data_IF_669038702670
#
_entry.id   IF_669038702670
#
_cell.length_a   1.000
_cell.length_b   1.000
_cell.length_c   1.000
_cell.angle_alpha   90.00
_cell.angle_beta   90.00
_cell.angle_gamma   90.00
#
_symmetry.space_group_name_H-M   'P 1'
#
loop_
_entity.id
_entity.type
_entity.pdbx_description
1 polymer ?
#
# COMPACT_ATOMS: atom_id res chain seq x y z
N UNK A 1 3.76 -9.29 -15.92
CA UNK A 1 2.66 -8.41 -14.96
C UNK A 1 2.68 -8.67 -13.54
N UNK A 2 2.33 -7.03 -13.47
CA UNK A 2 3.33 -7.07 -11.36
C UNK A 2 1.63 -7.07 -10.84
N UNK A 3 1.46 -7.42 -9.86
CA UNK A 3 0.13 -7.09 -9.34
C UNK A 3 0.63 -7.18 -7.53
N UNK A 4 -0.25 -6.73 -6.67
CA UNK A 4 -0.69 -6.18 -5.36
C UNK A 4 0.78 -5.88 -5.05
N UNK A 5 1.15 -4.71 -5.50
CA UNK A 5 2.49 -3.76 -5.23
C UNK A 5 2.46 -3.29 -4.18
N UNK A 6 1.55 -3.27 -3.05
CA UNK A 6 1.16 -3.17 -1.75
C UNK A 6 1.80 -3.87 -0.60
N UNK A 7 2.25 -5.56 -1.51
CA UNK A 7 3.22 -6.02 -0.69
C UNK A 7 2.08 -7.35 0.53
N UNK A 8 1.99 -8.44 0.51
CA UNK A 8 1.40 -9.56 0.76
C UNK A 8 1.01 -10.06 2.60
N UNK A 9 2.37 -8.71 2.96
CA UNK A 9 2.29 -9.30 4.51
C UNK A 9 2.42 -8.23 4.96
N UNK A 10 2.08 -7.83 6.04
CA UNK A 10 2.28 -6.85 7.20
C UNK A 10 3.83 -6.61 7.69
N UNK A 11 4.47 -7.42 7.81
CA UNK A 11 5.79 -8.40 8.30
C UNK A 11 6.56 -7.85 6.99
N UNK A 12 6.44 -8.57 5.88
CA UNK A 12 7.00 -7.97 4.87
C UNK A 12 7.34 -7.18 3.61
N UNK A 13 6.23 -5.68 3.97
CA UNK A 13 6.12 -5.08 3.38
C UNK A 13 7.19 -4.35 3.01
N UNK A 14 8.46 -3.86 3.67
CA UNK A 14 9.59 -2.84 3.62
C UNK A 14 10.80 -4.10 3.61
N UNK A 15 11.55 -3.53 2.08
CA UNK A 15 12.64 -3.97 2.01
C UNK A 15 13.93 -3.66 2.54
N UNK A 16 14.98 -4.76 3.10
CA UNK A 16 15.65 -3.86 3.78
C UNK A 16 16.83 -4.24 3.36
N UNK A 17 17.31 -4.60 2.22
CA UNK A 17 18.42 -4.56 1.06
C UNK A 17 19.35 -3.32 1.27
N UNK A 18 20.29 -3.32 1.02
CA UNK A 18 21.86 -2.50 0.79
C UNK A 18 20.94 -1.15 -0.35
N UNK A 19 20.06 -1.95 -1.34
CA UNK A 19 20.29 -0.67 -2.79
C UNK A 19 18.73 -0.24 -1.95
N UNK A 20 17.92 -0.18 -1.38
CA UNK A 20 16.70 0.41 -0.58
C UNK A 20 17.67 1.28 0.15
N UNK A 21 18.41 0.69 1.46
CA UNK A 21 18.87 1.66 2.12
C UNK A 21 19.68 2.89 1.25
N UNK A 22 20.36 2.84 0.03
CA UNK A 22 21.27 3.62 -0.65
C UNK A 22 20.11 3.99 -1.31
N UNK A 23 18.63 4.26 -1.72
CA UNK A 23 18.52 5.06 -1.83
C UNK A 23 16.93 5.54 -1.19
N UNK A 24 17.07 5.29 0.04
CA UNK A 24 16.36 5.73 0.89
C UNK A 24 17.73 6.78 1.10
N UNK A 25 18.10 7.17 1.90
CA UNK A 25 20.05 8.35 2.04
C UNK A 25 19.38 9.40 0.70
N UNK A 26 19.35 8.64 -0.69
CA UNK A 26 18.82 9.95 -1.47
C UNK A 26 17.79 10.25 -1.49
N UNK A 27 16.61 9.93 -1.22
CA UNK A 27 15.20 10.06 -0.87
C UNK A 27 15.13 11.47 0.18
N UNK A 28 15.95 11.19 1.18
CA UNK A 28 15.95 12.12 2.51
C UNK A 28 16.81 13.99 1.80
N UNK A 29 17.98 12.87 1.30
CA UNK A 29 18.81 13.90 0.55
C UNK A 29 18.11 15.37 -0.08
N UNK A 30 17.08 14.59 -1.45
CA UNK A 30 16.26 15.62 -2.17
C UNK A 30 15.35 15.91 -1.35
N UNK A 31 14.69 15.39 -0.28
CA UNK A 31 13.39 16.10 0.67
C UNK A 31 14.09 17.20 1.72
N UNK A 32 15.24 16.70 2.07
CA UNK A 32 15.20 17.67 2.86
C UNK A 32 16.82 18.65 3.12
N UNK A 33 17.29 18.20 1.94
CA UNK A 33 18.45 19.29 1.24
C UNK A 33 19.94 18.81 2.33
N UNK A 34 19.74 19.19 3.72
CA UNK A 34 21.12 19.05 4.68
C UNK A 34 20.55 18.30 5.81
N UNK A 35 21.61 17.88 6.19
CA UNK A 35 21.30 17.38 7.36
C UNK A 35 20.86 18.30 9.22
N UNK A 36 20.73 19.43 8.88
CA UNK A 36 20.19 20.49 9.90
C UNK A 36 18.73 20.41 9.58
N UNK A 37 18.61 21.17 8.61
CA UNK A 37 16.85 20.29 8.12
C UNK A 37 16.28 19.33 8.51
N UNK A 38 17.01 17.91 8.08
CA UNK A 38 16.70 16.72 8.85
C UNK A 38 16.49 16.77 10.44
N UNK A 39 17.32 16.85 10.78
CA UNK A 39 17.39 16.41 12.53
C UNK A 39 16.48 17.51 12.91
N UNK A 40 16.26 19.04 12.55
CA UNK A 40 15.38 19.75 12.80
C UNK A 40 13.68 18.96 12.74
N UNK A 41 13.45 18.75 11.44
CA UNK A 41 12.12 17.61 11.49
C UNK A 41 12.25 16.52 12.15
N UNK A 42 13.13 15.89 12.14
CA UNK A 42 13.40 14.42 13.10
C UNK A 42 13.24 14.75 14.12
N UNK A 43 13.35 16.01 14.93
CA UNK A 43 14.09 15.90 16.20
C UNK A 43 14.92 15.08 16.74
N UNK A 44 16.12 15.43 16.23
CA UNK A 44 17.02 14.41 16.39
C UNK A 44 17.96 14.59 17.58
N UNK A 45 17.97 15.82 18.40
CA UNK A 45 18.71 16.38 19.19
C UNK A 45 18.56 15.66 21.13
N UNK A 46 17.20 14.95 20.49
CA UNK A 46 17.00 13.82 21.90
C UNK A 46 17.80 12.69 21.37
N UNK A 47 18.11 12.00 22.66
CA UNK A 47 19.08 11.04 22.81
C UNK A 47 20.13 10.43 21.98
N UNK A 48 20.64 12.18 21.73
CA UNK A 48 22.12 11.57 20.87
C UNK A 48 21.81 11.46 19.69
N UNK A 49 20.47 11.27 18.58
CA UNK A 49 20.23 11.18 17.80
C UNK A 49 20.41 11.71 16.41
N UNK A 50 21.51 12.64 16.79
CA UNK A 50 21.54 13.62 15.43
C UNK A 50 22.29 13.07 14.27
N UNK A 51 22.07 12.81 13.22
CA UNK A 51 22.64 12.72 11.88
C UNK A 51 23.49 13.67 11.93
N UNK A 52 24.85 13.50 11.10
CA UNK A 52 25.65 14.57 10.51
C UNK A 52 26.29 14.05 9.37
N UNK A 53 25.86 12.87 8.58
CA UNK A 53 26.07 12.50 7.65
C UNK A 53 24.85 11.46 6.77
N UNK A 54 24.47 11.71 5.93
CA UNK A 54 23.02 11.02 5.07
C UNK A 54 23.63 9.47 5.05
N UNK A 55 24.72 9.40 4.20
CA UNK A 55 25.56 7.76 4.42
C UNK A 55 25.50 7.39 5.20
N UNK A 56 25.42 7.80 6.84
CA UNK A 56 25.32 6.83 7.85
C UNK A 56 23.39 6.44 8.25
N UNK A 57 22.66 6.85 7.89
CA UNK A 57 21.61 6.53 7.91
C UNK A 57 21.40 5.15 7.58
N UNK A 58 20.61 4.29 8.63
CA UNK A 58 20.15 3.06 8.33
C UNK A 58 18.67 3.05 7.88
N UNK A 59 18.18 2.00 7.46
CA UNK A 59 16.68 1.56 7.47
C UNK A 59 16.38 1.58 8.60
N UNK A 60 14.76 1.77 9.03
CA UNK A 60 14.36 1.38 10.35
C UNK A 60 13.62 0.04 10.42
N UNK A 61 14.81 -0.76 11.79
CA UNK A 61 14.37 -2.24 11.46
C UNK A 61 13.68 -2.56 13.04
N UNK A 62 12.57 -3.60 13.15
CA UNK A 62 12.41 -3.81 14.20
C UNK A 62 12.92 -4.70 15.71
N UNK A 63 14.11 -4.61 14.85
CA UNK A 63 15.24 -5.65 15.46
C UNK A 63 16.33 -4.57 16.15
N UNK A 64 16.10 -2.88 16.71
CA UNK A 64 16.56 -2.02 16.73
C UNK A 64 15.78 -1.26 17.55
N UNK A 65 15.90 -1.34 19.07
CA UNK A 65 14.70 -0.77 20.09
C UNK A 65 15.05 0.64 19.76
N UNK A 66 15.90 1.71 19.49
CA UNK A 66 15.74 2.68 18.96
C UNK A 66 15.03 3.32 17.88
N UNK A 67 14.59 2.39 17.16
CA UNK A 67 14.03 2.64 15.98
C UNK A 67 12.30 2.22 16.30
N UNK A 68 11.59 1.73 17.08
CA UNK A 68 11.04 1.48 17.53
C UNK A 68 10.07 2.88 18.09
N UNK A 69 10.82 3.61 18.88
CA UNK A 69 11.30 5.30 19.16
C UNK A 69 11.11 6.04 18.59
N UNK A 70 11.76 6.04 16.95
CA UNK A 70 11.94 6.96 16.34
C UNK A 70 10.58 6.70 15.01
N UNK A 71 9.48 7.36 15.79
CA UNK A 71 8.31 7.56 14.24
C UNK A 71 8.43 8.48 13.36
N UNK A 72 9.57 9.47 13.14
CA UNK A 72 9.42 10.62 12.51
C UNK A 72 10.70 9.87 11.30
N UNK A 73 11.76 9.02 11.30
CA UNK A 73 12.32 7.93 10.83
C UNK A 73 11.12 6.82 10.02
N UNK A 74 10.36 6.57 11.04
CA UNK A 74 9.66 4.91 10.09
C UNK A 74 8.67 6.14 9.42
N UNK A 75 8.11 7.12 9.66
CA UNK A 75 6.96 7.42 8.99
C UNK A 75 7.63 8.05 7.36
N UNK A 76 9.02 8.50 7.41
CA UNK A 76 9.54 8.79 6.51
C UNK A 76 9.93 7.77 5.32
N UNK A 77 10.33 6.53 6.20
CA UNK A 77 10.15 5.12 5.21
C UNK A 77 9.20 4.82 4.55
N UNK A 78 8.01 4.83 5.45
CA UNK A 78 7.30 4.30 4.56
C UNK A 78 6.51 5.22 3.34
N UNK A 79 7.07 6.72 3.75
CA UNK A 79 6.75 7.78 2.45
C UNK A 79 7.61 7.46 1.22
N UNK A 80 8.89 6.90 1.52
CA UNK A 80 9.95 6.55 0.89
C UNK A 80 9.61 5.21 0.18
N UNK A 81 8.53 4.25 1.20
CA UNK A 81 8.31 3.01 0.21
C UNK A 81 7.12 3.15 -0.73
N UNK A 82 6.53 3.96 -0.36
CA UNK A 82 5.60 4.54 -1.33
C UNK A 82 5.28 4.93 -2.47
N UNK A 83 6.75 6.14 -2.36
CA UNK A 83 7.15 6.69 -3.68
C UNK A 83 7.75 5.90 -4.79
N UNK A 84 8.12 4.80 -3.92
CA UNK A 84 9.56 3.70 -4.95
C UNK A 84 7.87 3.09 -5.33
N UNK A 85 7.10 2.78 -5.06
CA UNK A 85 5.93 1.78 -5.04
C UNK A 85 5.15 2.54 -6.75
N UNK A 86 4.84 3.82 -6.06
CA UNK A 86 4.24 4.55 -7.47
C UNK A 86 5.28 4.89 -8.60
N UNK A 87 6.68 5.22 -8.25
CA UNK A 87 7.58 4.90 -9.23
C UNK A 87 7.93 3.41 -10.44
N UNK A 88 7.71 2.53 -9.59
CA UNK A 88 7.35 1.46 -10.39
C UNK A 88 6.33 1.31 -11.52
N UNK A 89 4.68 1.30 -10.82
CA UNK A 89 3.78 1.48 -11.40
C UNK A 89 3.76 2.38 -12.39
N UNK A 90 4.11 3.65 -12.29
CA UNK A 90 4.68 4.58 -13.58
C UNK A 90 4.85 4.19 -14.45
N UNK A 91 6.36 3.39 -14.01
CA UNK A 91 6.84 3.38 -15.36
C UNK A 91 6.56 1.84 -16.18
N UNK A 92 5.78 1.21 -15.50
CA UNK A 92 5.26 0.28 -16.49
C UNK A 92 4.17 0.84 -17.31
N UNK A 93 3.35 1.50 -16.85
CA UNK A 93 1.69 2.03 -16.94
C UNK A 93 2.47 2.80 -18.09
N UNK A 94 3.68 3.60 -17.91
CA UNK A 94 3.84 4.72 -19.33
C UNK A 94 4.16 3.66 -20.75
N UNK A 95 4.89 2.39 -20.17
CA UNK A 95 5.23 1.11 -21.31
C UNK A 95 3.67 1.33 -22.13
N UNK A 96 2.85 0.84 -20.85
CA UNK A 96 1.67 0.36 -21.88
C UNK A 96 0.63 1.16 -22.56
N UNK A 97 0.67 2.50 -22.00
CA UNK A 97 0.00 3.72 -22.41
C UNK A 97 0.64 4.44 -23.55
N UNK A 98 2.06 4.43 -23.97
CA UNK A 98 2.21 4.18 -25.38
C UNK A 98 2.12 3.20 -26.45
N UNK A 99 1.31 2.09 -25.79
CA UNK A 99 1.23 1.27 -26.88
C UNK A 99 -0.29 0.83 -27.02
N UNK A 100 -0.86 1.18 -25.99
CA UNK A 100 -2.65 0.60 -25.81
C UNK A 100 -2.67 2.16 -25.20
N UNK A 101 -3.52 3.17 -25.38
CA UNK A 101 -3.79 4.65 -25.21
C UNK A 101 -4.82 4.45 -24.76
N UNK A 102 -5.86 3.59 -25.61
CA UNK A 102 -7.08 3.45 -24.97
C UNK A 102 -7.57 2.43 -23.84
N UNK A 103 -6.63 2.08 -23.49
CA UNK A 103 -6.64 0.93 -22.86
C UNK A 103 -6.67 1.08 -20.85
N UNK A 104 -7.43 1.01 -20.18
CA UNK A 104 -7.25 1.36 -19.05
C UNK A 104 -5.89 0.39 -18.21
N UNK A 105 -5.58 1.27 -17.13
CA UNK A 105 -4.24 0.68 -16.49
C UNK A 105 -4.09 0.67 -14.86
N UNK A 106 -5.01 -0.52 -14.29
CA UNK A 106 -4.89 -0.34 -13.02
C UNK A 106 -3.77 -1.37 -12.46
N UNK A 107 -3.67 -1.40 -11.19
CA UNK A 107 -3.16 -2.27 -10.23
C UNK A 107 -4.34 -2.83 -9.11
N UNK A 108 -4.34 -4.04 -8.93
CA UNK A 108 -5.06 -4.45 -7.51
C UNK A 108 -4.74 -3.91 -6.45
N UNK A 109 -5.25 -4.20 -5.52
CA UNK A 109 -5.12 -3.50 -4.11
C UNK A 109 -5.31 -4.71 -2.84
N UNK A 110 -4.64 -5.34 -2.65
CA UNK A 110 -4.73 -6.94 -1.31
C UNK A 110 -5.51 -5.91 -0.42
N UNK A 111 -6.35 -4.88 -0.55
CA UNK A 111 -7.16 -4.56 0.68
C UNK A 111 -6.45 -3.58 1.43
N UNK A 112 -6.98 -2.87 3.00
CA UNK A 112 -6.86 -1.98 3.54
C UNK A 112 -4.99 -2.49 4.16
N UNK A 113 -4.38 -1.38 3.56
CA UNK A 113 -2.55 -1.37 4.07
C UNK A 113 -2.47 0.09 4.60
N UNK A 114 -2.17 -0.05 5.97
CA UNK A 114 -1.65 0.97 6.87
C UNK A 114 -0.24 1.45 6.38
N UNK A 115 0.53 0.55 5.58
CA UNK A 115 1.55 1.23 5.27
C UNK A 115 2.33 2.05 4.26
N UNK A 116 1.36 1.19 3.22
CA UNK A 116 1.14 2.48 1.68
C UNK A 116 0.46 3.50 2.03
N UNK A 117 0.62 4.58 1.32
CA UNK A 117 -0.76 5.57 1.04
C UNK A 117 -1.02 5.68 -0.65
N UNK A 118 -2.38 4.31 -0.19
CA UNK A 118 -2.86 3.64 -1.41
C UNK A 118 -4.13 5.09 -1.96
N UNK A 119 -4.17 6.79 -1.53
CA UNK A 119 -4.42 7.67 -2.27
C UNK A 119 -3.43 8.02 -3.44
N UNK A 120 -2.35 8.32 -2.87
CA UNK A 120 -0.90 8.78 -3.57
C UNK A 120 -1.07 7.39 -5.30
N UNK A 121 -1.15 6.14 -4.90
CA UNK A 121 -0.98 5.17 -5.68
C UNK A 121 -2.30 4.96 -6.59
N UNK A 122 -3.65 5.21 -6.45
CA UNK A 122 -4.75 5.32 -7.28
C UNK A 122 -4.45 6.40 -7.92
N UNK A 123 -4.41 7.63 -7.57
CA UNK A 123 -4.03 9.10 -8.40
C UNK A 123 -4.15 8.19 -9.62
N UNK A 124 -2.45 7.59 -10.02
CA UNK A 124 -2.05 7.10 -11.03
C UNK A 124 -2.74 6.44 -12.16
N UNK A 125 -3.41 5.32 -11.30
CA UNK A 125 -4.28 3.84 -11.54
C UNK A 125 -5.67 4.62 -12.53
N UNK A 126 -6.21 4.16 -13.70
CA UNK A 126 -7.41 4.89 -14.40
C UNK A 126 -8.60 3.97 -13.28
N UNK A 127 -8.58 2.88 -12.93
CA UNK A 127 -9.74 2.39 -12.19
C UNK A 127 -8.88 2.17 -10.94
N UNK A 128 -9.39 2.07 -10.03
CA UNK A 128 -9.27 1.46 -8.86
C UNK A 128 -9.68 -0.24 -8.56
N UNK A 129 -9.11 -1.16 -8.94
CA UNK A 129 -9.21 -2.44 -8.43
C UNK A 129 -8.62 -2.85 -6.79
N UNK A 130 -9.94 -4.06 -6.37
CA UNK A 130 -9.06 -4.39 -5.42
C UNK A 130 -9.63 -6.47 -4.88
N UNK A 131 -8.74 -6.68 -4.17
CA UNK A 131 -9.25 -8.31 -4.05
C UNK A 131 -10.26 -8.48 -2.90
N UNK A 132 -11.06 -8.77 -2.91
CA UNK A 132 -12.48 -9.17 -1.99
C UNK A 132 -12.30 -10.42 -1.31
N UNK A 133 -11.54 -10.64 -0.26
CA UNK A 133 -11.40 -11.43 -0.06
C UNK A 133 -11.71 -11.80 2.34
N UNK A 134 -13.12 -11.71 1.98
CA UNK A 134 -13.77 -11.35 3.14
C UNK A 134 -13.57 -12.80 4.49
N UNK A 135 -12.91 -12.80 5.43
CA UNK A 135 -13.00 -14.02 6.33
C UNK A 135 -14.24 -14.45 6.41
N UNK A 136 -14.41 -16.02 7.12
CA UNK A 136 -15.96 -16.45 7.24
C UNK A 136 -16.18 -15.69 9.02
N UNK A 137 -14.71 -14.80 9.50
CA UNK A 137 -14.83 -14.12 10.61
C UNK A 137 -15.69 -13.04 10.76
N UNK A 138 -15.12 -12.28 9.67
CA UNK A 138 -16.05 -10.79 9.62
C UNK A 138 -16.84 -10.50 9.12
N UNK A 139 -18.06 -9.72 10.08
CA UNK A 139 -19.06 -9.09 10.00
C UNK A 139 -19.25 -8.77 8.83
N UNK A 140 -20.78 -8.26 8.32
CA UNK A 140 -20.77 -7.31 7.18
C UNK A 140 -20.61 -6.00 7.54
N UNK A 141 -20.41 -5.81 8.43
CA UNK A 141 -19.44 -4.20 8.41
C UNK A 141 -17.91 -3.79 7.90
N UNK A 142 -17.35 -4.90 7.97
CA UNK A 142 -15.89 -4.60 8.13
C UNK A 142 -16.00 -4.88 6.33
N UNK A 143 -16.08 -5.95 5.36
CA UNK A 143 -16.01 -5.93 4.01
C UNK A 143 -16.93 -4.66 3.83
N UNK A 144 -18.14 -4.27 3.83
CA UNK A 144 -18.76 -2.63 3.46
C UNK A 144 -17.57 -1.88 3.90
N UNK A 145 -17.03 -1.43 4.73
CA UNK A 145 -15.69 -0.40 4.87
C UNK A 145 -15.06 -0.56 4.20
N UNK A 146 -14.64 -1.74 3.72
CA UNK A 146 -12.92 -1.56 2.55
C UNK A 146 -13.74 -1.33 1.28
N UNK A 147 -15.20 -1.77 0.60
CA UNK A 147 -15.72 -1.51 -0.24
C UNK A 147 -15.89 0.16 -0.34
N UNK A 148 -15.97 1.06 1.07
CA UNK A 148 -16.50 2.37 0.52
C UNK A 148 -14.85 3.24 0.82
N UNK A 149 -14.04 2.64 1.29
CA UNK A 149 -12.54 2.95 1.52
C UNK A 149 -12.25 3.14 -0.23
N UNK A 150 -12.13 2.00 -1.03
CA UNK A 150 -12.02 1.84 -2.65
C UNK A 150 -12.58 2.94 -3.24
N UNK A 151 -13.94 3.15 -2.66
CA UNK A 151 -14.43 3.86 -4.00
C UNK A 151 -13.86 5.16 -3.42
N UNK A 152 -13.58 5.93 -2.15
CA UNK A 152 -13.02 7.06 -1.30
C UNK A 152 -11.85 7.18 -1.84
N UNK A 153 -10.55 6.09 -2.37
CA UNK A 153 -9.40 6.62 -3.28
C UNK A 153 -9.48 7.49 -4.15
N UNK A 154 -10.54 7.56 -5.01
CA UNK A 154 -10.76 8.04 -6.30
C UNK A 154 -11.97 8.72 -5.71
N UNK A 155 -12.31 9.75 -4.87
CA UNK A 155 -13.39 11.18 -4.83
C UNK A 155 -15.05 10.40 -5.54
N UNK A 156 -14.84 9.32 -4.95
CA UNK A 156 -16.07 8.38 -4.86
C UNK A 156 -16.53 7.57 -6.07
N UNK A 157 -15.78 7.87 -7.20
CA UNK A 157 -15.37 6.94 -8.50
C UNK A 157 -15.96 5.53 -8.35
N UNK A 158 -16.69 5.04 -9.31
CA UNK A 158 -16.84 3.55 -9.04
C UNK A 158 -15.71 2.75 -9.19
N UNK A 159 -15.89 1.43 -8.88
CA UNK A 159 -14.26 1.01 -8.56
C UNK A 159 -14.72 -0.36 -8.99
N UNK A 160 -13.74 -1.21 -8.97
CA UNK A 160 -13.61 -3.08 -9.90
C UNK A 160 -13.05 -3.65 -8.68
N UNK A 161 -13.76 -4.90 -8.35
CA UNK A 161 -13.45 -5.98 -7.40
C UNK A 161 -13.08 -7.29 -8.51
N UNK A 162 -11.82 -6.44 -8.50
CA UNK A 162 -10.53 -7.43 -9.50
C UNK A 162 -10.41 -8.93 -8.82
N UNK A 163 -10.81 -9.24 -7.89
CA UNK A 163 -10.68 -10.45 -7.42
C UNK A 163 -11.47 -11.08 -6.56
N UNK A 164 -12.37 -12.03 -6.10
CA UNK A 164 -13.64 -11.94 -5.11
C UNK A 164 -13.12 -13.56 -4.43
N UNK A 165 -13.49 -13.75 -3.86
CA UNK A 165 -13.70 -15.98 -3.36
C UNK A 165 -15.09 -15.94 -3.56
N UNK A 166 -15.33 -16.84 -4.38
CA UNK A 166 -16.16 -17.32 -4.83
C UNK A 166 -16.82 -19.12 -3.78
N UNK A 167 -15.68 -19.15 -3.51
CA UNK A 167 -16.10 -20.22 -2.23
C UNK A 167 -14.86 -20.71 -1.20
N UNK A 168 -13.66 -21.14 -1.62
CA UNK A 168 -12.49 -21.40 -1.20
C UNK A 168 -11.28 -20.07 -1.19
N UNK A 169 -10.60 -20.19 -0.39
CA UNK A 169 -8.83 -19.70 -0.11
C UNK A 169 -8.01 -20.46 0.16
N UNK A 170 -7.21 -20.94 -0.38
CA UNK A 170 -6.35 -21.81 -0.24
C UNK A 170 -4.97 -21.24 0.50
N UNK A 171 -4.85 -19.83 1.20
CA UNK A 171 -3.95 -19.55 1.88
C UNK A 171 -4.82 -19.09 3.83
N UNK A 172 -6.09 -19.63 3.56
CA UNK A 172 -6.98 -19.35 5.35
C UNK A 172 -6.45 -20.77 5.65
N UNK A 173 -6.34 -20.78 6.76
CA UNK A 173 -6.10 -21.68 8.11
C UNK A 173 -6.97 -23.27 8.13
N UNK A 174 -8.66 -22.54 6.98
CA UNK A 174 -9.00 -23.18 7.19
C UNK A 174 -10.09 -22.70 5.99
N UNK A 175 -10.53 -23.79 5.03
CA UNK A 175 -11.86 -23.29 4.07
C UNK A 175 -12.82 -23.53 4.46
N UNK A 176 -13.91 -22.93 4.78
CA UNK A 176 -15.00 -22.67 5.00
C UNK A 176 -16.03 -22.97 4.01
N UNK A 177 -17.32 -23.72 3.60
CA UNK A 177 -18.29 -23.64 2.50
C UNK A 177 -18.83 -22.25 2.71
N UNK A 178 -19.25 -21.35 1.21
CA UNK A 178 -19.69 -20.32 1.63
C UNK A 178 -21.21 -21.45 1.73
N UNK A 179 -21.96 -20.62 2.26
CA UNK A 179 -23.99 -20.90 2.58
C UNK A 179 -24.62 -20.33 1.22
N UNK A 180 -25.58 -21.25 0.49
CA UNK A 180 -26.24 -20.72 -0.36
C UNK A 180 -26.58 -19.14 -0.68
N UNK A 181 -26.61 -18.37 -1.94
CA UNK A 181 -26.76 -16.99 -1.81
C UNK A 181 -25.39 -16.43 -1.18
N UNK A 182 -24.57 -17.04 -0.03
CA UNK A 182 -23.80 -16.09 0.03
C UNK A 182 -22.94 -15.41 -0.56
N UNK A 183 -22.06 -15.89 -1.82
CA UNK A 183 -21.67 -15.10 -2.48
C UNK A 183 -22.34 -13.93 -3.56
N UNK A 184 -23.61 -14.60 -3.79
CA UNK A 184 -24.30 -13.62 -4.48
C UNK A 184 -24.70 -12.33 -3.58
N UNK A 185 -24.98 -12.69 -2.05
CA UNK A 185 -24.86 -10.99 -1.57
C UNK A 185 -23.21 -10.28 -1.31
N UNK A 186 -22.45 -11.05 -1.25
CA UNK A 186 -21.19 -10.21 -1.22
C UNK A 186 -20.76 -9.73 -2.85
N UNK A 187 -21.44 -10.27 -3.91
CA UNK A 187 -21.42 -9.33 -5.02
C UNK A 187 -22.42 -8.44 -5.01
N UNK A 188 -23.49 -8.19 -4.73
CA UNK A 188 -24.55 -7.31 -4.35
C UNK A 188 -24.04 -6.47 -2.81
N UNK A 189 -23.05 -6.58 -2.62
CA UNK A 189 -22.64 -5.72 -1.84
C UNK A 189 -21.68 -4.61 -2.12
N UNK A 190 -20.89 -5.11 -2.88
CA UNK A 190 -19.96 -4.48 -3.72
C UNK A 190 -20.94 -3.51 -4.83
N UNK A 191 -21.77 -3.73 -5.35
CA UNK A 191 -22.91 -3.42 -6.44
C UNK A 191 -23.27 -1.81 -5.10
N UNK A 192 -23.56 -2.11 -4.33
CA UNK A 192 -24.35 -1.48 -3.17
C UNK A 192 -23.57 -0.01 -3.01
N UNK A 193 -22.17 -0.34 -2.69
CA UNK A 193 -21.06 0.37 -2.43
C UNK A 193 -20.39 1.00 -3.69
N UNK A 194 -21.07 0.67 -4.33
CA UNK A 194 -20.64 1.40 -6.32
C UNK A 194 -19.52 0.71 -6.88
N UNK A 195 -19.58 -0.57 -7.06
CA UNK A 195 -18.58 -1.51 -7.59
C UNK A 195 -19.28 -1.25 -8.99
N UNK A 196 -18.93 -1.31 -10.11
CA UNK A 196 -19.55 -1.42 -11.92
C UNK A 196 -19.10 -2.79 -12.27
N UNK A 197 -17.79 -3.42 -11.58
CA UNK A 197 -17.48 -4.85 -12.49
C UNK A 197 -16.64 -5.45 -11.29
#
# INVERSE_FOLDING_TARGET
>A
ENDEYDGWHEVAAFCHCENCEKKFRVWLKKKYGTTEELNKRWNTSFWGRTVYDFDTIMLPTERNDDDRFFPAKQLDYQRFVTDTTEECFLNEAGVLRRITPDIPVFSNISGFIKKLNQFQLTRNMDIVGWDNYPSPKDDAAFPALKHDIMRGLKDGASYMVAEQSPNQQNWQPYNKLKRPGEARLLAYQGIAHGADS
#
